data_IF_507887239254
#
_entry.id   IF_507887239254
#
_cell.length_a   1.000
_cell.length_b   1.000
_cell.length_c   1.000
_cell.angle_alpha   90.00
_cell.angle_beta   90.00
_cell.angle_gamma   90.00
#
_symmetry.space_group_name_H-M   'P 1'
#
loop_
_entity.id
_entity.type
_entity.pdbx_description
1 polymer ?
#
# COMPACT_ATOMS: atom_id res chain seq x y z
N UNK A 1 11.90 2.97 29.84
CA UNK A 1 12.50 3.41 28.50
C UNK A 1 12.03 2.39 27.47
N UNK A 2 11.33 3.02 26.39
CA UNK A 2 10.01 2.30 25.34
C UNK A 2 11.17 2.37 24.20
N UNK A 3 11.18 1.32 23.64
CA UNK A 3 12.63 0.93 22.79
C UNK A 3 11.69 1.70 21.62
N UNK A 4 12.25 2.82 20.93
CA UNK A 4 12.41 3.64 19.86
C UNK A 4 13.69 3.57 18.76
N UNK A 5 13.57 1.88 18.66
CA UNK A 5 13.92 1.08 17.21
C UNK A 5 13.32 -0.16 16.67
N UNK A 6 13.05 0.83 15.17
CA UNK A 6 12.73 0.01 13.73
C UNK A 6 11.25 -0.17 14.40
N UNK A 7 10.35 0.59 14.02
CA UNK A 7 9.06 0.09 13.20
C UNK A 7 9.17 0.32 12.15
N UNK A 8 8.85 -0.34 11.01
CA UNK A 8 8.94 -0.83 9.63
C UNK A 8 7.82 0.84 9.30
N UNK A 9 8.30 1.73 8.77
CA UNK A 9 7.90 2.96 7.99
C UNK A 9 6.81 2.24 6.52
N UNK A 10 5.40 1.79 6.82
CA UNK A 10 4.96 1.26 5.99
C UNK A 10 4.45 1.80 4.71
N UNK A 11 4.27 3.63 5.24
CA UNK A 11 4.04 3.92 3.64
C UNK A 11 5.12 4.08 3.23
N UNK A 12 6.25 3.94 3.25
CA UNK A 12 7.30 4.00 2.57
C UNK A 12 7.60 2.55 2.26
N UNK A 13 7.38 1.96 2.75
CA UNK A 13 6.77 0.41 2.26
C UNK A 13 6.18 0.57 0.36
N UNK A 14 5.10 0.73 1.02
CA UNK A 14 4.25 0.54 -0.13
C UNK A 14 4.67 1.32 -1.47
N UNK A 15 4.88 3.07 -1.27
CA UNK A 15 5.58 3.56 -1.75
C UNK A 15 6.45 3.10 -2.66
N UNK A 16 7.84 2.03 -2.14
CA UNK A 16 8.46 1.17 -2.85
C UNK A 16 8.28 0.30 -3.41
N UNK A 17 6.97 -0.12 -3.03
CA UNK A 17 7.24 -1.64 -3.58
C UNK A 17 6.31 -1.24 -4.70
N UNK A 18 5.16 -0.56 -4.57
CA UNK A 18 4.61 0.17 -5.97
C UNK A 18 5.25 1.14 -6.73
N UNK A 19 6.24 1.92 -6.52
CA UNK A 19 6.76 2.71 -7.45
C UNK A 19 7.09 2.70 -8.89
N UNK A 20 7.17 1.23 -9.30
CA UNK A 20 6.79 0.71 -10.48
C UNK A 20 6.08 0.09 -11.54
N UNK A 21 5.01 -0.15 -10.55
CA UNK A 21 3.99 -1.30 -10.86
C UNK A 21 3.04 -1.22 -12.32
N UNK A 22 2.90 -1.81 -12.85
CA UNK A 22 3.00 -3.50 -13.03
C UNK A 22 4.34 -3.95 -12.93
N UNK A 23 5.66 -3.52 -12.93
CA UNK A 23 6.78 -3.64 -12.87
C UNK A 23 7.53 -3.65 -11.21
N UNK A 24 8.36 -4.54 -11.23
CA UNK A 24 9.27 -4.77 -9.99
C UNK A 24 9.74 -3.87 -9.14
N UNK A 25 9.93 -3.52 -8.23
CA UNK A 25 10.71 -2.82 -7.26
C UNK A 25 11.77 -3.12 -6.58
N UNK A 26 12.69 -4.58 -6.63
CA UNK A 26 12.89 -5.75 -5.10
C UNK A 26 13.96 -5.14 -4.81
N UNK A 27 15.18 -4.51 -5.96
CA UNK A 27 16.61 -4.20 -5.91
C UNK A 27 16.19 -2.74 -5.06
N UNK A 28 15.91 -1.84 -5.14
CA UNK A 28 15.42 -0.49 -4.86
C UNK A 28 15.08 -0.44 -2.96
N UNK A 29 13.84 -1.86 -3.16
CA UNK A 29 13.32 -1.99 -1.42
C UNK A 29 14.48 -2.61 -0.60
N UNK A 30 15.35 -4.11 -1.36
CA UNK A 30 15.75 -4.20 -0.65
C UNK A 30 16.82 -3.81 -0.24
N UNK A 31 17.54 -2.78 -0.93
CA UNK A 31 18.65 -1.85 -0.34
C UNK A 31 18.49 -0.91 0.57
N UNK A 32 17.01 -0.26 0.38
CA UNK A 32 16.51 0.65 1.37
C UNK A 32 16.48 0.02 2.83
N UNK A 33 15.41 -1.30 2.86
CA UNK A 33 15.10 -2.01 4.00
C UNK A 33 16.30 -2.74 4.52
N UNK A 34 17.51 -2.99 3.79
CA UNK A 34 18.60 -4.20 4.51
C UNK A 34 17.92 -5.35 4.40
N UNK A 35 18.47 -6.68 4.25
CA UNK A 35 18.20 -7.94 4.71
C UNK A 35 17.61 -9.04 5.36
N UNK A 36 17.58 -7.49 6.95
CA UNK A 36 16.91 -7.82 7.99
C UNK A 36 15.47 -7.91 8.15
N UNK A 37 15.10 -6.33 7.53
CA UNK A 37 13.96 -5.92 7.52
C UNK A 37 12.91 -6.19 6.24
N UNK A 38 13.38 -6.09 5.02
CA UNK A 38 12.74 -6.33 4.05
C UNK A 38 11.88 -7.71 3.52
N UNK A 39 11.90 -8.79 4.16
CA UNK A 39 11.14 -9.91 3.64
C UNK A 39 9.77 -9.19 5.10
N UNK A 40 10.19 -9.00 6.12
CA UNK A 40 9.14 -8.39 6.96
C UNK A 40 8.01 -7.04 6.30
N UNK A 41 8.86 -5.88 6.12
CA UNK A 41 8.29 -5.09 5.15
C UNK A 41 7.00 -5.46 3.71
N UNK A 42 8.00 -6.54 2.99
CA UNK A 42 6.78 -6.79 2.07
C UNK A 42 5.66 -7.63 2.60
N UNK A 43 5.91 -8.09 3.53
CA UNK A 43 4.60 -9.09 4.41
C UNK A 43 3.81 -8.40 4.68
N UNK A 44 4.49 -7.06 5.28
CA UNK A 44 3.54 -5.57 6.04
C UNK A 44 2.14 -5.28 4.52
N UNK A 45 3.69 -4.73 3.82
CA UNK A 45 2.87 -3.95 2.59
C UNK A 45 1.87 -5.23 1.62
N UNK A 46 2.00 -6.32 2.20
CA UNK A 46 0.92 -6.99 1.29
C UNK A 46 -0.18 -7.79 1.80
N UNK A 47 -0.23 -7.66 3.24
CA UNK A 47 -1.42 -7.61 4.20
C UNK A 47 -2.35 -6.58 4.17
N UNK A 48 -1.59 -5.13 3.85
CA UNK A 48 -2.58 -4.01 3.56
C UNK A 48 -2.95 -3.78 2.36
N UNK A 49 -2.41 -4.66 1.09
CA UNK A 49 -2.70 -4.49 -0.13
C UNK A 49 -3.97 -5.26 -0.19
N UNK A 50 -3.86 -6.73 0.34
CA UNK A 50 -4.95 -7.73 0.62
C UNK A 50 -6.07 -6.97 1.00
N UNK A 51 -6.37 -6.48 2.17
CA UNK A 51 -7.00 -5.93 2.96
C UNK A 51 -7.54 -4.59 1.67
N UNK A 52 -7.10 -3.89 0.73
CA UNK A 52 -7.52 -3.54 0.54
C UNK A 52 -8.26 -3.66 -0.97
N UNK A 53 -7.76 -4.95 -1.41
CA UNK A 53 -8.76 -6.02 -2.65
C UNK A 53 -10.16 -6.12 -2.15
N UNK A 54 -10.42 -6.42 -0.54
CA UNK A 54 -11.11 -6.57 0.40
C UNK A 54 -12.19 -5.52 0.14
N UNK A 55 -11.91 -4.53 0.12
CA UNK A 55 -12.58 -3.81 0.13
C UNK A 55 -14.33 -3.43 -0.42
N UNK A 56 -14.92 -3.89 -0.30
CA UNK A 56 -16.54 -4.15 -0.76
C UNK A 56 -16.60 -2.20 -1.48
N UNK A 57 -16.96 -2.19 -3.19
CA UNK A 57 -17.28 -0.86 -3.64
C UNK A 57 -18.19 -1.65 -4.00
N UNK A 58 -19.61 -0.61 -4.17
CA UNK A 58 -20.14 -0.82 -4.52
C UNK A 58 -20.33 0.25 -5.75
N UNK A 59 -20.13 -1.07 -7.34
CA UNK A 59 -19.94 0.28 -8.26
C UNK A 59 -21.07 0.50 -9.18
N UNK A 60 -22.50 0.49 -8.23
CA UNK A 60 -23.50 1.33 -9.19
C UNK A 60 -23.60 2.67 -9.52
N UNK A 61 -23.09 3.30 -10.21
CA UNK A 61 -22.93 4.50 -10.84
C UNK A 61 -21.61 5.06 -10.50
N UNK A 62 -20.65 4.30 -10.13
CA UNK A 62 -19.30 4.70 -10.05
C UNK A 62 -18.52 4.19 -11.33
N UNK A 63 -17.72 5.26 -11.67
CA UNK A 63 -16.52 5.01 -12.51
C UNK A 63 -15.13 4.29 -11.64
N UNK A 64 -14.15 3.98 -12.56
CA UNK A 64 -12.78 2.68 -11.66
C UNK A 64 -12.27 4.27 -10.88
N UNK A 65 -12.53 5.31 -11.19
CA UNK A 65 -11.54 6.31 -11.02
C UNK A 65 -11.96 6.51 -9.43
N UNK A 66 -13.66 6.89 -9.26
CA UNK A 66 -14.67 6.96 -8.12
C UNK A 66 -14.18 5.59 -7.31
N UNK A 67 -14.09 4.17 -7.70
CA UNK A 67 -13.80 3.13 -7.08
C UNK A 67 -12.79 2.77 -6.16
N UNK A 68 -11.44 3.57 -7.06
CA UNK A 68 -10.42 4.08 -6.24
C UNK A 68 -10.23 4.94 -5.45
N UNK A 69 -10.78 5.89 -5.75
CA UNK A 69 -11.30 7.11 -4.09
C UNK A 69 -11.84 6.61 -2.50
N UNK A 70 -12.69 5.51 -2.97
CA UNK A 70 -14.03 4.87 -2.18
C UNK A 70 -13.00 3.61 -1.49
N UNK A 71 -11.67 3.15 -2.19
CA UNK A 71 -10.93 1.86 -1.45
C UNK A 71 -9.73 2.87 -0.53
N UNK A 72 -9.43 4.34 -1.24
CA UNK A 72 -8.37 4.57 -0.64
C UNK A 72 -9.18 5.53 0.78
N UNK A 73 -10.55 6.01 1.02
CA UNK A 73 -10.72 6.46 2.05
C UNK A 73 -11.28 5.31 2.95
N UNK A 74 -11.29 4.54 2.83
CA UNK A 74 -11.76 3.16 3.58
C UNK A 74 -9.85 2.57 4.18
N UNK A 75 -9.22 2.81 3.14
CA UNK A 75 -7.67 3.00 3.60
C UNK A 75 -7.03 3.47 4.25
N UNK A 76 -7.38 4.68 4.27
CA UNK A 76 -7.08 5.84 5.11
C UNK A 76 -7.90 5.56 6.82
N UNK A 77 -9.08 5.51 6.52
CA UNK A 77 -9.82 5.29 8.35
C UNK A 77 -9.22 4.13 9.11
N UNK A 78 -8.92 2.94 8.20
CA UNK A 78 -8.32 1.99 8.63
C UNK A 78 -6.90 2.33 9.02
N UNK A 79 -5.98 2.74 8.58
CA UNK A 79 -4.94 2.76 8.60
C UNK A 79 -4.14 4.53 8.54
N UNK A 80 -4.83 5.54 9.79
CA UNK A 80 -4.63 6.66 9.81
C UNK A 80 -2.94 6.89 9.71
N UNK A 81 -2.20 6.05 10.03
CA UNK A 81 -0.77 6.18 9.58
C UNK A 81 0.23 6.04 8.14
N UNK A 82 -0.98 5.82 6.89
CA UNK A 82 -0.72 5.94 5.68
C UNK A 82 -0.54 7.50 5.23
N UNK A 83 0.82 7.42 4.59
CA UNK A 83 0.58 9.14 3.97
C UNK A 83 -0.40 8.75 2.41
N UNK A 84 -0.82 10.20 2.41
CA UNK A 84 -1.59 10.48 1.36
C UNK A 84 -1.19 9.43 0.01
N UNK A 85 0.53 9.48 -0.38
CA UNK A 85 1.07 9.10 -1.27
C UNK A 85 0.67 6.90 -1.23
N UNK A 86 1.47 6.87 -0.24
CA UNK A 86 1.10 5.51 -0.04
C UNK A 86 -0.26 5.20 -0.62
N UNK A 87 -1.79 5.65 0.01
CA UNK A 87 -2.74 5.75 -0.14
C UNK A 87 -3.67 5.60 -2.02
N UNK A 88 -2.54 6.80 -2.58
CA UNK A 88 -2.90 7.00 -3.93
C UNK A 88 -2.29 5.79 -4.72
N UNK A 89 -1.03 4.72 -3.82
CA UNK A 89 -0.27 3.78 -4.77
C UNK A 89 -1.33 2.96 -4.51
N UNK A 90 -1.79 2.66 -3.43
CA UNK A 90 -3.05 1.61 -3.16
C UNK A 90 -4.33 1.58 -4.03
N UNK A 91 -4.88 2.99 -4.15
CA UNK A 91 -6.14 3.49 -4.89
C UNK A 91 -5.82 2.61 -6.48
N UNK A 92 -4.07 3.39 -7.00
CA UNK A 92 -3.95 2.93 -8.46
C UNK A 92 -3.90 1.49 -8.73
N UNK A 93 -3.00 0.69 -7.40
CA UNK A 93 -2.85 -0.87 -7.59
C UNK A 93 -4.13 -1.40 -7.86
N UNK A 94 -5.15 -0.80 -6.72
CA UNK A 94 -6.56 -1.54 -6.67
C UNK A 94 -7.17 -1.55 -8.21
N UNK A 95 -6.77 -0.23 -8.83
CA UNK A 95 -8.11 0.14 -10.08
C UNK A 95 -6.86 -0.41 -11.39
N UNK A 96 -5.55 -0.24 -11.07
CA UNK A 96 -5.26 -1.23 -12.48
C UNK A 96 -5.61 -2.80 -12.39
N UNK A 97 -5.78 -3.49 -11.15
CA UNK A 97 -6.40 -5.11 -11.47
C UNK A 97 -8.07 -5.29 -11.54
N UNK A 98 -8.53 -3.96 -11.34
CA UNK A 98 -9.60 -4.35 -11.51
C UNK A 98 -10.45 -3.86 -13.34
N UNK A 99 -9.24 -3.55 -13.96
CA UNK A 99 -9.47 -3.27 -15.19
C UNK A 99 -9.38 -4.28 -16.25
#
# INVERSE_FOLDING_TARGET
MTNSAESIDISKAIELYLKHYPGKNDAEFDSFFGPALASIARAKVRTILDRAMKVKVDWTGLSLVEGGEVVKSVMHDEHPELSAKALASIGHYYTYLMR
#
